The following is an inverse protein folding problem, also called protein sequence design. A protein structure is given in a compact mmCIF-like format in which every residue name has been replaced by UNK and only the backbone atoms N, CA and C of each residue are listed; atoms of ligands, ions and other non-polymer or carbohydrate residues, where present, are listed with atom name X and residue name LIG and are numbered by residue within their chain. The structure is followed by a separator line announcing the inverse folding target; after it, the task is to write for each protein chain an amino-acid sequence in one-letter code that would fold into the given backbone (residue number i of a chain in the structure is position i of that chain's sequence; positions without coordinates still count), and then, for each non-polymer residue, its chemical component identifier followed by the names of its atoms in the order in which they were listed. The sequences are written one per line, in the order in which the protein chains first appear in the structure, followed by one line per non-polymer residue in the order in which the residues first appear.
data_IF_264726926966
#
_entry.id   IF_264726926966
#
_cell.length_a   1.000
_cell.length_b   1.000
_cell.length_c   1.000
_cell.angle_alpha   90.00
_cell.angle_beta   90.00
_cell.angle_gamma   90.00
#
_symmetry.space_group_name_H-M   'P 1'
#
loop_
_entity.id
_entity.type
_entity.pdbx_description
1 polymer ?
#
# COMPACT_ATOMS: atom_id res chain seq x y z
N UNK A 1 -15.63 10.66 -23.62
CA UNK A 1 -14.41 9.63 -23.30
C UNK A 1 -13.96 9.36 -22.29
N UNK A 2 -14.59 10.72 -21.36
CA UNK A 2 -14.05 10.05 -19.53
C UNK A 2 -15.20 10.05 -18.69
N UNK A 3 -16.24 9.55 -19.24
CA UNK A 3 -17.78 8.80 -18.47
C UNK A 3 -16.90 7.12 -17.94
N UNK A 4 -16.92 6.65 -19.35
CA UNK A 4 -16.93 4.86 -19.15
C UNK A 4 -15.43 4.64 -18.32
N UNK A 5 -14.60 5.28 -17.71
CA UNK A 5 -13.75 4.89 -16.65
C UNK A 5 -14.59 4.95 -15.18
N UNK A 6 -15.38 6.33 -15.17
CA UNK A 6 -15.87 5.88 -13.76
C UNK A 6 -16.79 5.08 -13.69
N UNK A 7 -17.64 5.17 -14.51
CA UNK A 7 -18.72 4.05 -14.74
C UNK A 7 -18.16 2.52 -14.36
N UNK A 8 -17.07 2.61 -15.05
CA UNK A 8 -16.13 1.00 -15.42
C UNK A 8 -15.63 0.80 -13.63
N UNK A 9 -15.45 1.25 -12.83
CA UNK A 9 -15.02 1.85 -11.56
C UNK A 9 -15.57 1.39 -10.67
N UNK A 10 -16.80 1.87 -10.96
CA UNK A 10 -17.85 1.73 -9.75
C UNK A 10 -19.23 0.90 -9.95
N UNK A 11 -18.84 0.14 -11.09
CA UNK A 11 -19.24 -1.07 -11.47
C UNK A 11 -18.03 -2.54 -10.97
N UNK A 12 -17.15 -2.19 -11.01
CA UNK A 12 -16.24 -2.85 -10.72
C UNK A 12 -15.66 -2.75 -9.29
N UNK A 13 -16.57 -1.79 -8.44
CA UNK A 13 -16.38 -2.05 -6.59
C UNK A 13 -18.19 -2.52 -6.79
N UNK A 14 -18.63 -2.93 -7.46
CA UNK A 14 -20.28 -2.93 -7.39
C UNK A 14 -20.17 -4.60 -7.46
N UNK A 15 -19.28 -5.55 -8.54
CA UNK A 15 -19.02 -6.40 -8.80
C UNK A 15 -18.26 -7.38 -7.88
N UNK A 16 -17.18 -6.61 -7.37
CA UNK A 16 -16.56 -7.05 -5.99
C UNK A 16 -17.06 -7.11 -5.13
N UNK A 17 -18.28 -6.14 -4.69
CA UNK A 17 -19.31 -6.36 -3.25
C UNK A 17 -20.00 -7.52 -3.24
N UNK A 18 -20.64 -7.56 -4.48
CA UNK A 18 -21.71 -8.64 -4.86
C UNK A 18 -20.85 -9.54 -4.70
N UNK A 19 -20.09 -10.23 -5.28
CA UNK A 19 -19.11 -11.91 -5.27
C UNK A 19 -18.85 -11.64 -3.61
N UNK A 20 -18.52 -10.90 -2.84
CA UNK A 20 -18.55 -11.10 -1.63
C UNK A 20 -19.83 -11.25 -0.94
N UNK A 21 -20.97 -10.52 -1.09
CA UNK A 21 -22.00 -11.24 0.01
C UNK A 21 -22.39 -12.79 -0.62
N UNK A 22 -22.10 -13.12 -1.92
CA UNK A 22 -22.10 -14.84 -2.25
C UNK A 22 -21.20 -15.48 -1.58
N UNK A 23 -19.86 -15.15 -1.13
CA UNK A 23 -18.43 -15.76 -0.34
C UNK A 23 -19.16 -16.18 1.09
N UNK A 24 -19.92 -14.92 1.69
CA UNK A 24 -20.66 -14.97 3.03
C UNK A 24 -21.42 -16.05 2.95
N UNK A 25 -22.46 -16.10 1.99
CA UNK A 25 -23.55 -16.76 2.17
C UNK A 25 -22.75 -18.44 2.03
N UNK A 26 -22.03 -18.76 1.12
CA UNK A 26 -20.95 -20.23 0.97
C UNK A 26 -20.49 -20.31 2.29
N UNK A 27 -20.32 -19.32 2.94
CA UNK A 27 -19.38 -19.94 4.42
C UNK A 27 -19.89 -20.33 5.18
N UNK A 28 -21.42 -19.37 5.11
CA UNK A 28 -22.49 -19.78 6.07
C UNK A 28 -22.83 -21.29 6.12
N UNK A 29 -22.96 -21.36 4.89
CA UNK A 29 -23.69 -23.17 4.85
C UNK A 29 -22.33 -24.17 4.83
N UNK A 30 -21.17 -23.49 5.42
CA UNK A 30 -19.81 -24.84 5.09
C UNK A 30 -19.49 -25.05 6.81
N UNK A 31 -19.01 -26.38 7.19
CA UNK A 31 -19.53 -26.59 8.08
C UNK A 31 -17.67 -25.96 8.54
N UNK A 32 -16.82 -25.81 9.55
CA UNK A 32 -15.57 -25.19 9.53
C UNK A 32 -14.65 -26.36 9.22
N UNK A 33 -14.80 -27.44 8.97
CA UNK A 33 -13.70 -28.62 9.13
C UNK A 33 -14.43 -29.01 7.66
N UNK A 34 -14.94 -28.42 6.76
CA UNK A 34 -15.30 -29.07 5.37
C UNK A 34 -14.04 -28.47 4.14
N UNK A 35 -13.38 -29.77 3.77
CA UNK A 35 -12.60 -28.53 2.40
C UNK A 35 -12.90 -27.54 1.83
N UNK A 36 -12.33 -26.74 1.60
CA UNK A 36 -12.65 -25.68 0.66
C UNK A 36 -13.10 -25.25 -0.35
N UNK A 37 -14.50 -25.13 -1.14
CA UNK A 37 -14.85 -25.39 -2.41
C UNK A 37 -13.97 -24.58 -3.40
N UNK A 38 -14.15 -24.93 -4.72
CA UNK A 38 -13.41 -24.77 -5.98
C UNK A 38 -13.50 -22.91 -5.65
N UNK A 39 -14.40 -22.72 -6.02
CA UNK A 39 -15.01 -21.39 -6.00
C UNK A 39 -14.46 -20.37 -5.07
N UNK A 40 -14.17 -20.72 -3.73
CA UNK A 40 -13.30 -19.93 -2.82
C UNK A 40 -11.59 -19.75 -3.20
N UNK A 41 -11.62 -21.51 -3.35
CA UNK A 41 -10.01 -21.51 -4.37
C UNK A 41 -9.37 -20.78 -5.45
N UNK A 42 -10.54 -20.71 -6.57
CA UNK A 42 -9.76 -19.63 -7.56
C UNK A 42 -10.09 -18.26 -7.35
N UNK A 43 -10.63 -17.67 -6.22
CA UNK A 43 -11.06 -16.54 -5.67
C UNK A 43 -9.82 -15.91 -4.53
N UNK A 44 -9.24 -17.04 -4.19
CA UNK A 44 -8.20 -16.59 -3.24
C UNK A 44 -6.46 -16.54 -4.44
N UNK A 45 -6.69 -17.89 -5.42
CA UNK A 45 -6.00 -17.43 -6.35
C UNK A 45 -5.94 -16.12 -7.17
N UNK A 46 -6.86 -15.95 -7.25
CA UNK A 46 -7.20 -14.17 -8.14
C UNK A 46 -6.62 -12.95 -7.30
N UNK A 47 -6.83 -13.30 -5.81
CA UNK A 47 -6.00 -12.43 -4.57
C UNK A 47 -4.79 -12.11 -4.51
N UNK A 48 -3.76 -13.60 -4.84
CA UNK A 48 -3.34 -13.88 -5.05
C UNK A 48 -1.92 -12.94 -6.19
N UNK A 49 -2.34 -13.37 -7.13
CA UNK A 49 -1.89 -12.86 -8.36
C UNK A 49 -2.04 -11.48 -8.16
N UNK A 50 -3.35 -10.38 -7.85
CA UNK A 50 -3.02 -8.97 -7.60
C UNK A 50 -2.03 -8.31 -6.49
N UNK A 51 -1.67 -9.84 -5.30
CA UNK A 51 -0.77 -9.40 -4.42
C UNK A 51 0.99 -9.65 -5.44
N UNK A 52 0.76 -10.38 -6.16
CA UNK A 52 2.05 -10.41 -6.86
C UNK A 52 2.71 -9.18 -7.88
N UNK A 53 1.21 -8.95 -8.60
CA UNK A 53 1.42 -7.35 -9.28
C UNK A 53 1.68 -6.61 -8.38
N UNK A 54 1.20 -6.39 -7.39
CA UNK A 54 1.62 -5.06 -6.08
C UNK A 54 3.02 -5.63 -5.80
N UNK A 55 3.49 -6.65 -5.76
CA UNK A 55 4.99 -7.03 -5.47
C UNK A 55 5.51 -6.29 -6.05
N UNK A 56 5.56 -6.79 -7.55
CA UNK A 56 6.44 -6.19 -8.79
C UNK A 56 6.26 -4.93 -9.12
N UNK A 57 5.29 -3.76 -8.96
CA UNK A 57 5.28 -2.88 -8.81
C UNK A 57 5.76 -1.97 -8.02
N UNK A 58 5.98 -2.33 -6.40
CA UNK A 58 6.84 -1.95 -5.10
C UNK A 58 8.23 -2.21 -5.56
N UNK A 59 8.53 -3.41 -6.42
CA UNK A 59 10.32 -3.48 -6.86
C UNK A 59 10.61 -2.73 -7.74
N UNK A 60 9.46 -2.48 -8.73
CA UNK A 60 10.00 -1.65 -9.68
C UNK A 60 10.30 -0.07 -9.19
N UNK A 61 9.25 0.55 -8.54
CA UNK A 61 9.26 2.15 -7.53
C UNK A 61 10.82 2.01 -7.06
N UNK A 62 10.75 0.57 -5.94
CA UNK A 62 12.19 0.51 -5.09
C UNK A 62 13.63 1.04 -6.54
N UNK A 63 13.54 0.26 -7.11
CA UNK A 63 14.43 0.07 -8.40
C UNK A 63 14.53 1.70 -8.72
N UNK A 64 13.44 2.01 -9.08
CA UNK A 64 13.81 3.47 -9.94
C UNK A 64 14.24 4.43 -8.77
N UNK A 65 13.69 4.36 -7.81
CA UNK A 65 14.34 5.33 -6.09
C UNK A 65 15.49 5.34 -6.10
N UNK A 66 15.82 4.02 -6.05
CA UNK A 66 17.84 3.67 -5.95
C UNK A 66 18.21 4.04 -7.17
N UNK A 67 18.30 3.80 -8.36
CA UNK A 67 18.97 4.31 -9.92
C UNK A 67 19.08 5.39 -9.48
N UNK A 68 17.75 6.82 -9.51
CA UNK A 68 18.00 7.89 -9.37
C UNK A 68 18.81 8.62 -8.33
N UNK A 69 18.79 8.02 -7.10
CA UNK A 69 19.99 8.47 -6.34
C UNK A 69 21.52 7.88 -6.35
N UNK A 70 21.73 7.07 -6.91
CA UNK A 70 22.62 6.67 -7.46
C UNK A 70 23.22 7.96 -8.81
N UNK A 71 22.17 8.13 -9.52
CA UNK A 71 22.62 8.96 -10.54
C UNK A 71 22.88 9.73 -10.11
N UNK A 72 21.82 10.52 -8.71
CA UNK A 72 22.39 12.07 -8.09
C UNK A 72 23.96 11.90 -7.75
N UNK A 73 24.29 10.62 -7.03
CA UNK A 73 25.21 10.62 -6.34
C UNK A 73 26.40 10.54 -7.76
N UNK A 74 26.26 9.85 -8.43
CA UNK A 74 27.51 10.24 -9.44
C UNK A 74 27.27 11.29 -10.59
N UNK A 75 26.64 11.83 -10.81
CA UNK A 75 26.02 13.13 -11.65
C UNK A 75 27.58 14.36 -11.28
N UNK A 76 27.04 14.62 -9.76
CA UNK A 76 28.31 15.77 -8.95
C UNK A 76 28.27 15.59 -7.92
N UNK A 77 29.77 15.39 -7.46
CA UNK A 77 29.82 15.24 -5.94
C UNK A 77 29.52 16.49 -5.16
N UNK A 78 28.29 17.18 -5.57
CA UNK A 78 28.41 17.96 -4.37
C UNK A 78 27.85 17.10 -2.80
N UNK A 79 28.16 17.92 -1.55
CA UNK A 79 27.43 17.35 -0.95
C UNK A 79 26.27 17.92 -0.32
N UNK A 80 25.29 18.18 -1.19
CA UNK A 80 23.91 17.88 -1.02
C UNK A 80 23.70 17.01 -1.79
N UNK A 81 24.19 16.57 -2.77
CA UNK A 81 23.37 15.32 -3.41
C UNK A 81 23.80 14.06 -2.97
N UNK A 82 24.81 14.24 -2.31
CA UNK A 82 24.95 12.59 -0.89
C UNK A 82 24.58 12.52 -0.03
N UNK A 83 23.89 13.81 0.40
CA UNK A 83 22.86 13.75 1.53
C UNK A 83 21.61 13.49 0.86
N UNK A 84 21.03 14.09 -0.12
CA UNK A 84 19.48 13.50 -0.71
C UNK A 84 19.83 12.10 -1.09
N UNK A 85 20.72 11.77 -1.58
CA UNK A 85 20.66 10.21 -2.03
C UNK A 85 20.92 9.49 -0.88
N UNK A 86 21.49 9.86 0.38
CA UNK A 86 21.71 9.20 1.33
C UNK A 86 20.05 8.68 2.21
N UNK A 87 19.45 10.11 2.02
CA UNK A 87 17.90 9.77 2.83
C UNK A 87 17.38 9.40 1.60
N UNK A 88 17.27 9.16 0.35
CA UNK A 88 16.14 8.52 -0.13
C UNK A 88 16.82 6.92 -0.24
N UNK A 89 17.81 6.68 -0.46
CA UNK A 89 18.01 5.60 0.31
C UNK A 89 17.79 4.81 1.31
N UNK A 90 17.67 5.31 2.69
CA UNK A 90 17.46 4.63 3.93
C UNK A 90 16.00 4.64 4.12
N UNK A 91 15.57 5.78 3.22
CA UNK A 91 13.88 5.34 3.07
C UNK A 91 13.27 4.36 2.85
N UNK A 92 13.91 3.91 1.26
CA UNK A 92 13.73 3.05 0.67
C UNK A 92 14.20 1.51 1.59
N UNK A 93 15.46 1.60 2.17
CA UNK A 93 15.41 0.33 2.68
C UNK A 93 14.44 0.28 3.83
N UNK A 94 13.86 1.08 4.34
CA UNK A 94 13.02 1.19 5.32
C UNK A 94 11.59 1.15 5.15
N UNK A 95 11.23 1.62 3.74
CA UNK A 95 10.18 1.20 3.02
C UNK A 95 10.07 -0.39 2.59
N UNK A 96 11.01 -0.84 2.18
CA UNK A 96 11.27 -2.59 1.90
C UNK A 96 11.63 -3.42 3.34
N UNK A 97 12.23 -2.95 4.43
CA UNK A 97 12.24 -3.85 5.35
C UNK A 97 10.55 -4.17 6.32
N UNK A 98 9.91 -2.83 6.16
CA UNK A 98 8.63 -3.13 6.39
C UNK A 98 7.99 -3.76 5.94
N UNK A 99 7.89 -3.84 4.55
CA UNK A 99 7.11 -4.35 3.18
C UNK A 99 7.29 -5.96 3.80
N UNK A 100 8.74 -6.56 3.57
CA UNK A 100 9.31 -7.77 3.69
C UNK A 100 8.55 -8.50 4.89
N UNK A 101 9.06 -7.47 5.85
CA UNK A 101 8.80 -7.83 7.42
C UNK A 101 6.99 -8.27 7.55
N UNK A 102 6.22 -7.33 6.58
CA UNK A 102 4.67 -7.11 6.31
C UNK A 102 4.56 -8.51 5.37
N UNK A 103 4.99 -8.88 4.32
CA UNK A 103 4.99 -10.42 3.64
C UNK A 103 4.88 -11.54 4.48
N UNK A 104 5.93 -11.56 5.69
CA UNK A 104 6.43 -12.86 5.80
C UNK A 104 4.43 -13.23 6.48
N UNK A 105 4.87 -14.77 6.16
CA UNK A 105 3.81 -15.51 6.98
C UNK A 105 2.39 -15.60 6.38
N UNK A 106 2.36 -14.97 4.59
CA UNK A 106 1.31 -14.64 3.90
C UNK A 106 0.86 -16.07 3.04
N UNK A 107 1.93 -16.40 2.55
CA UNK A 107 2.15 -17.44 1.26
C UNK A 107 1.59 -18.47 1.40
N UNK A 108 1.21 -19.37 2.65
CA UNK A 108 0.61 -20.41 2.46
C UNK A 108 -0.43 -20.84 3.51
N UNK A 109 -1.77 -20.97 3.44
CA UNK A 109 -2.54 -20.94 4.47
C UNK A 109 -1.88 -22.82 5.45
N UNK A 110 -2.02 -22.82 6.50
CA UNK A 110 -1.56 -23.69 7.21
C UNK A 110 -2.19 -25.43 7.04
N UNK A 111 -3.24 -25.39 6.33
CA UNK A 111 -4.09 -26.54 5.78
C UNK A 111 -5.12 -26.02 4.94
N UNK A 112 -6.02 -26.81 4.18
CA UNK A 112 -6.80 -26.24 2.76
C UNK A 112 -8.60 -26.21 3.64
N UNK A 113 -8.73 -25.87 5.09
CA UNK A 113 -10.09 -26.24 5.62
C UNK A 113 -10.30 -24.54 5.62
N UNK A 114 -12.02 -24.34 5.44
CA UNK A 114 -12.23 -22.99 5.67
C UNK A 114 -12.05 -21.98 7.15
N UNK A 115 -11.57 -22.75 8.02
CA UNK A 115 -11.14 -22.33 9.40
C UNK A 115 -9.59 -21.50 8.85
N UNK A 116 -9.01 -22.43 7.79
CA UNK A 116 -7.65 -21.98 7.81
C UNK A 116 -8.24 -20.88 6.92
N UNK A 117 -8.40 -20.56 5.59
CA UNK A 117 -8.57 -19.44 5.25
C UNK A 117 -9.60 -18.06 5.71
N UNK A 118 -10.12 -18.32 6.46
CA UNK A 118 -10.74 -16.91 7.29
C UNK A 118 -9.54 -16.56 8.07
N UNK A 119 -9.16 -17.47 8.63
CA UNK A 119 -8.14 -16.84 9.74
C UNK A 119 -6.83 -16.46 8.78
N UNK A 120 -6.39 -16.39 7.48
CA UNK A 120 -5.89 -16.30 6.87
C UNK A 120 -6.37 -15.03 6.54
N UNK A 121 -7.80 -14.97 5.74
CA UNK A 121 -7.74 -13.79 5.44
C UNK A 121 -7.74 -12.16 6.91
N UNK A 122 -8.55 -12.33 7.68
CA UNK A 122 -8.36 -12.11 8.89
C UNK A 122 -6.83 -11.39 8.95
N UNK A 123 -6.01 -12.07 8.76
CA UNK A 123 -4.50 -11.93 8.99
C UNK A 123 -4.15 -11.01 7.77
N UNK A 124 -4.41 -11.05 6.33
CA UNK A 124 -4.94 -10.25 5.85
C UNK A 124 -5.24 -8.59 5.73
N UNK A 125 -6.14 -8.60 6.47
CA UNK A 125 -6.89 -7.45 7.00
C UNK A 125 -6.09 -6.51 7.75
N UNK A 126 -5.86 -7.45 8.83
CA UNK A 126 -5.19 -6.50 9.68
C UNK A 126 -3.33 -6.15 9.18
N UNK A 127 -3.30 -6.73 8.39
CA UNK A 127 -2.05 -6.36 7.67
C UNK A 127 -2.19 -4.95 6.86
N UNK A 128 -2.78 -5.03 6.16
CA UNK A 128 -3.44 -4.28 4.95
C UNK A 128 -3.69 -2.32 6.01
N UNK A 129 -4.08 -3.61 7.40
CA UNK A 129 -4.66 -1.54 7.98
C UNK A 129 -3.29 -1.16 8.74
N UNK A 130 -2.03 -2.07 8.72
CA UNK A 130 -0.77 -1.59 9.27
C UNK A 130 -0.01 -0.91 7.83
N UNK A 131 -0.14 -1.43 6.92
CA UNK A 131 0.40 -1.11 5.55
C UNK A 131 0.09 0.54 5.29
N UNK A 132 -0.97 1.05 5.45
CA UNK A 132 -1.54 2.30 5.34
C UNK A 132 -1.34 3.06 6.54
N UNK A 133 -0.88 2.60 8.02
CA UNK A 133 -0.57 3.35 8.85
C UNK A 133 0.84 3.58 8.69
N UNK A 134 2.15 2.42 7.92
CA UNK A 134 3.43 2.77 7.77
C UNK A 134 3.23 3.84 6.82
N UNK A 135 2.51 3.79 5.46
CA UNK A 135 2.38 4.71 4.49
C UNK A 135 2.46 6.14 4.71
N UNK A 136 1.11 6.55 5.53
CA UNK A 136 1.12 7.76 6.10
C UNK A 136 2.18 8.26 7.71
N UNK A 137 3.09 7.53 7.71
CA UNK A 137 4.35 7.57 8.85
C UNK A 137 5.25 7.81 7.90
N UNK A 138 5.50 6.92 6.67
CA UNK A 138 6.61 7.39 5.66
C UNK A 138 6.09 8.76 5.28
N UNK A 139 5.29 8.96 5.13
CA UNK A 139 4.47 10.13 4.61
C UNK A 139 5.27 11.82 5.65
N UNK A 140 4.56 11.52 6.47
CA UNK A 140 5.18 12.10 7.89
C UNK A 140 6.59 12.53 8.05
N UNK A 141 7.25 11.66 7.77
CA UNK A 141 8.57 11.49 8.16
C UNK A 141 9.68 12.08 6.76
N UNK A 142 8.76 11.78 5.51
CA UNK A 142 9.21 12.70 4.36
C UNK A 142 8.80 13.98 4.62
N UNK A 143 7.83 14.43 4.82
CA UNK A 143 7.25 15.73 4.32
C UNK A 143 8.24 16.59 5.86
N UNK A 144 7.76 15.82 7.03
CA UNK A 144 9.24 16.51 8.32
C UNK A 144 10.77 16.79 7.51
N UNK A 145 11.34 15.79 6.86
CA UNK A 145 12.74 15.87 6.39
C UNK A 145 12.62 17.20 5.93
N UNK A 146 12.06 17.40 4.65
CA UNK A 146 11.94 18.41 3.64
C UNK A 146 11.37 19.69 4.34
N UNK A 147 10.95 19.82 5.13
CA UNK A 147 10.70 21.12 6.01
C UNK A 147 12.04 21.36 7.36
N UNK A 148 12.39 20.77 7.46
CA UNK A 148 13.61 20.28 8.44
C UNK A 148 14.81 20.72 7.61
N UNK A 149 14.78 20.55 6.36
CA UNK A 149 15.73 20.62 5.36
C UNK A 149 15.60 22.11 4.87
N UNK A 150 14.55 22.47 4.20
CA UNK A 150 14.18 23.91 4.00
C UNK A 150 14.67 25.30 5.49
N UNK A 151 14.43 24.16 6.43
CA UNK A 151 14.50 25.31 7.26
C UNK A 151 15.91 25.15 8.12
N UNK A 152 16.85 24.79 7.90
CA UNK A 152 17.99 24.44 7.82
C UNK A 152 19.08 24.98 6.59
N UNK A 153 18.42 25.61 5.55
CA UNK A 153 18.55 26.06 4.19
C UNK A 153 18.64 27.68 4.80
N UNK A 154 17.52 28.02 5.06
CA UNK A 154 17.42 29.42 5.70
C UNK A 154 18.49 29.93 6.62
N UNK A 155 18.56 28.77 8.02
CA UNK A 155 19.87 29.53 8.93
C UNK A 155 20.91 29.29 8.40
N UNK A 156 21.08 28.30 7.60
CA UNK A 156 22.56 28.04 7.71
C UNK A 156 23.02 28.71 6.20
N UNK A 157 22.13 29.86 5.13
CA UNK A 157 22.42 30.57 4.35
C UNK A 157 22.87 29.38 2.58
N UNK A 158 22.41 28.09 2.80
CA UNK A 158 22.91 27.39 2.04
C UNK A 158 22.00 27.45 0.82
N UNK A 159 22.55 27.64 -0.54
CA UNK A 159 22.11 27.94 -1.59
C UNK A 159 22.17 26.07 -2.44
N UNK A 160 21.03 25.69 -1.93
CA UNK A 160 20.62 24.13 -2.92
C UNK A 160 19.50 24.30 -3.84
N UNK A 161 18.81 25.97 -4.01
CA UNK A 161 17.86 25.77 -5.54
C UNK A 161 16.71 25.27 -5.12
N UNK A 162 16.58 24.45 -4.23
CA UNK A 162 15.03 23.47 -3.86
C UNK A 162 14.17 25.19 -3.00
N UNK A 163 13.26 24.82 -3.58
CA UNK A 163 12.13 25.77 -2.77
C UNK A 163 10.26 24.87 -2.71
N UNK A 164 10.65 24.54 -1.54
CA UNK A 164 9.61 23.74 -0.98
C UNK A 164 7.88 24.59 -0.69
N UNK A 165 8.12 26.19 -1.11
CA UNK A 165 7.18 26.81 -1.40
C UNK A 165 6.84 27.39 -2.79
N UNK A 166 7.48 26.59 -3.59
CA UNK A 166 7.05 26.35 -4.98
C UNK A 166 5.97 26.17 -5.57
N UNK A 167 5.16 26.90 -6.09
CA UNK A 167 4.02 26.38 -6.47
C UNK A 167 3.59 24.96 -6.79
N UNK A 168 4.49 24.33 -7.96
CA UNK A 168 4.99 22.94 -8.27
C UNK A 168 5.37 21.77 -7.09
N UNK A 169 6.14 22.54 -6.64
CA UNK A 169 6.27 21.28 -5.02
C UNK A 169 5.03 21.11 -3.98
N UNK A 170 4.34 22.63 -4.06
CA UNK A 170 2.96 22.79 -3.25
C UNK A 170 2.02 21.73 -3.83
N UNK A 171 1.92 22.14 -5.29
CA UNK A 171 0.90 21.30 -6.00
C UNK A 171 1.02 19.76 -5.91
N UNK A 172 2.10 19.68 -5.78
CA UNK A 172 2.64 17.84 -6.11
C UNK A 172 2.32 17.41 -4.81
N UNK A 173 2.63 17.97 -3.56
CA UNK A 173 2.62 17.76 -2.34
C UNK A 173 0.81 17.70 -2.17
N UNK A 174 0.17 18.39 -2.28
CA UNK A 174 -1.12 18.04 -2.69
C UNK A 174 -2.11 17.04 -3.77
N UNK A 175 -1.30 16.88 -4.50
CA UNK A 175 -2.27 15.62 -5.19
C UNK A 175 -1.37 14.63 -4.33
N UNK A 176 -0.34 14.29 -4.03
CA UNK A 176 0.34 12.88 -3.14
C UNK A 176 -0.58 13.09 -2.06
N UNK A 177 -1.15 13.65 -1.38
CA UNK A 177 -1.96 13.87 -0.33
C UNK A 177 -3.43 13.42 -0.49
N UNK A 178 -4.03 13.97 -1.70
CA UNK A 178 -5.62 13.62 -2.53
C UNK A 178 -4.96 11.78 -2.74
N UNK A 179 -4.44 11.67 -3.31
CA UNK A 179 -4.43 10.63 -3.70
C UNK A 179 -4.22 9.19 -2.23
N UNK A 180 -3.23 9.62 -1.65
CA UNK A 180 -3.07 8.84 -0.24
C UNK A 180 -4.14 8.76 0.71
N UNK A 181 -5.27 10.02 1.05
CA UNK A 181 -6.32 10.48 1.17
C UNK A 181 -7.45 8.67 0.95
N UNK A 182 -7.90 9.17 -0.39
CA UNK A 182 -8.72 8.92 -1.38
C UNK A 182 -7.92 7.42 -0.97
N UNK A 183 -6.65 6.83 -1.41
CA UNK A 183 -6.41 5.40 -1.22
C UNK A 183 -6.92 4.81 0.32
N UNK A 184 -6.25 5.43 1.13
CA UNK A 184 -6.72 5.18 2.53
C UNK A 184 -8.16 5.13 2.82
N UNK A 185 -8.96 5.77 2.23
CA UNK A 185 -10.54 5.57 2.54
C UNK A 185 -11.07 4.26 1.51
N UNK A 186 -10.57 4.06 0.34
CA UNK A 186 -10.88 3.06 -0.26
C UNK A 186 -10.14 1.58 0.84
N UNK A 187 -9.15 1.50 0.85
CA UNK A 187 -8.93 0.57 2.15
C UNK A 187 -9.21 0.42 3.33
N UNK A 188 -9.96 1.25 4.15
CA UNK A 188 -10.53 1.61 5.36
C UNK A 188 -12.08 1.07 4.84
N UNK A 189 -13.01 1.32 3.40
CA UNK A 189 -14.06 1.12 3.42
C UNK A 189 -14.21 -0.51 3.03
N UNK A 190 -12.98 -1.16 2.43
CA UNK A 190 -12.81 -2.46 1.76
C UNK A 190 -12.72 -3.24 2.99
N UNK A 191 -11.46 -2.67 4.09
CA UNK A 191 -11.26 -3.36 5.54
C UNK A 191 -12.81 -3.33 6.73
N UNK A 192 -13.56 -2.86 6.86
CA UNK A 192 -14.80 -2.17 7.38
C UNK A 192 -16.10 -3.36 6.63
N UNK A 193 -15.97 -3.07 5.91
CA UNK A 193 -16.99 -4.56 4.99
C UNK A 193 -16.33 -5.99 5.22
N UNK A 194 -15.07 -5.83 5.28
CA UNK A 194 -14.97 -7.69 5.24
C UNK A 194 -15.05 -8.05 6.67
N UNK A 195 -14.72 -6.45 7.88
CA UNK A 195 -14.97 -7.03 8.89
C UNK A 195 -16.50 -7.46 9.59
N UNK A 196 -17.30 -6.55 9.71
CA UNK A 196 -18.58 -6.81 9.51
C UNK A 196 -19.27 -8.38 9.06
N UNK A 197 -18.59 -8.73 8.11
CA UNK A 197 -19.13 -10.07 7.51
C UNK A 197 -18.17 -11.49 8.13
N UNK A 198 -16.92 -10.82 9.21
CA UNK A 198 -16.27 -11.63 9.58
C UNK A 198 -17.44 -11.90 11.14
N UNK A 199 -17.67 -10.94 11.44
CA UNK A 199 -18.49 -10.85 12.98
C UNK A 199 -20.07 -11.58 12.80
N UNK A 200 -20.05 -11.43 11.34
CA UNK A 200 -21.59 -12.08 10.96
C UNK A 200 -21.69 -13.45 10.76
N UNK A 201 -20.26 -13.96 10.98
CA UNK A 201 -19.91 -15.41 10.64
C UNK A 201 -19.34 -16.21 11.96
N UNK A 202 -18.58 -15.38 13.02
CA UNK A 202 -18.48 -15.79 14.08
C UNK A 202 -19.54 -16.18 14.78
N UNK A 203 -20.83 -15.94 15.16
CA UNK A 203 -21.72 -15.86 16.09
C UNK A 203 -22.93 -17.28 14.81
#
# INVERSE_FOLDING_TARGET
MNDDRHQQSEDLARDLADDWSELECLWQEQSPETPAGNEIIQRVRRQERWLRINTVLEWLVAIALVTFALVRLFSAASTENILLATVILLLVIWALNFSISNRRGLQQPQGETVQAYTELALLRLKRRRRGVRFAWLLYFVEVSLFILWELAERFAGLDTGFNLFSPSALLTALVVTVIMVAWSLVVWRQTDREKRVIEALGH
#
